data_IF_529948796517
#
_entry.id   IF_529948796517
#
_cell.length_a   1.000
_cell.length_b   1.000
_cell.length_c   1.000
_cell.angle_alpha   90.00
_cell.angle_beta   90.00
_cell.angle_gamma   90.00
#
_symmetry.space_group_name_H-M   'P 1'
#
loop_
_entity.id
_entity.type
_entity.pdbx_description
1 polymer ?
#
# COMPACT_ATOMS: atom_id res chain seq x y z
N UNK A 1 -18.94 -8.10 1.42
CA UNK A 1 -18.25 -9.02 1.91
C UNK A 1 -18.14 -9.02 3.54
N UNK A 2 -17.65 -8.30 4.08
CA UNK A 2 -17.73 -8.27 5.67
C UNK A 2 -19.28 -8.37 6.14
N UNK A 3 -20.06 -7.51 5.71
CA UNK A 3 -21.72 -7.75 6.51
C UNK A 3 -22.56 -9.25 6.26
N UNK A 4 -21.44 -9.94 4.98
CA UNK A 4 -21.83 -11.23 4.44
C UNK A 4 -21.14 -12.43 5.87
N UNK A 5 -20.14 -12.28 5.67
CA UNK A 5 -19.35 -13.13 7.10
C UNK A 5 -19.75 -12.73 8.31
N UNK A 6 -20.29 -11.24 8.20
CA UNK A 6 -20.53 -11.22 10.15
C UNK A 6 -22.05 -11.80 10.11
N UNK A 7 -22.88 -11.91 9.00
CA UNK A 7 -24.14 -12.49 9.56
C UNK A 7 -24.29 -13.94 9.53
N UNK A 8 -23.25 -14.88 9.19
CA UNK A 8 -23.37 -16.14 8.97
C UNK A 8 -22.49 -16.37 10.44
N UNK A 9 -20.97 -15.54 10.87
CA UNK A 9 -20.46 -15.43 12.14
C UNK A 9 -21.32 -14.79 13.43
N UNK A 10 -22.50 -14.91 13.19
CA UNK A 10 -22.89 -14.11 14.54
C UNK A 10 -23.44 -15.41 15.85
N UNK A 11 -23.08 -16.75 15.31
CA UNK A 11 -23.02 -17.91 16.01
C UNK A 11 -21.70 -18.54 16.38
N UNK A 12 -20.76 -17.38 16.35
CA UNK A 12 -18.93 -17.80 16.36
C UNK A 12 -18.62 -16.67 16.54
N UNK A 13 -18.15 -15.89 18.07
CA UNK A 13 -16.78 -15.23 18.25
C UNK A 13 -15.10 -15.97 18.08
N UNK A 14 -15.63 -15.08 16.77
CA UNK A 14 -13.98 -14.88 16.04
C UNK A 14 -13.39 -13.53 15.36
N UNK A 15 -12.14 -13.60 15.84
CA UNK A 15 -11.67 -12.39 15.25
C UNK A 15 -10.75 -12.69 14.06
N UNK A 16 -11.13 -11.29 13.13
CA UNK A 16 -10.71 -11.50 11.44
C UNK A 16 -9.75 -10.01 11.15
N UNK A 17 -8.73 -10.80 10.63
CA UNK A 17 -7.38 -10.13 10.09
C UNK A 17 -7.43 -9.72 8.87
N UNK A 18 -7.08 -8.48 8.55
CA UNK A 18 -6.32 -7.92 6.81
C UNK A 18 -5.01 -8.65 6.93
N UNK A 19 -4.82 -9.03 5.69
CA UNK A 19 -3.57 -8.98 5.23
C UNK A 19 -2.88 -8.15 3.89
N UNK A 20 -1.88 -8.04 3.57
CA UNK A 20 -1.72 -6.93 2.72
C UNK A 20 -2.52 -5.44 1.61
N UNK A 21 -2.91 -5.77 0.71
CA UNK A 21 -3.87 -5.00 0.26
C UNK A 21 -5.46 -4.33 0.95
N UNK A 22 -5.54 -5.51 1.62
CA UNK A 22 -6.86 -5.36 2.50
C UNK A 22 -6.83 -4.50 3.82
N UNK A 23 -5.12 -3.87 4.10
CA UNK A 23 -5.28 -2.77 5.61
C UNK A 23 -5.60 -1.98 5.61
N UNK A 24 -6.01 -0.96 4.66
CA UNK A 24 -7.18 0.03 4.60
C UNK A 24 -8.38 -0.22 4.71
N UNK A 25 -8.97 -1.27 4.87
CA UNK A 25 -10.21 -1.54 5.45
C UNK A 25 -10.19 -1.18 6.85
N UNK A 26 -9.26 -1.10 7.68
CA UNK A 26 -8.89 -0.81 8.86
C UNK A 26 -9.38 1.32 9.37
N UNK A 27 -9.55 1.69 8.05
CA UNK A 27 -9.16 3.06 8.12
C UNK A 27 -10.27 3.94 7.72
N UNK A 28 -11.61 2.31 6.71
CA UNK A 28 -12.91 2.94 6.16
C UNK A 28 -14.01 3.07 7.92
N UNK A 29 -14.10 4.05 8.35
CA UNK A 29 -15.89 4.25 9.03
C UNK A 29 -16.53 3.50 9.29
N UNK A 30 -16.81 2.83 7.78
CA UNK A 30 -18.08 1.85 8.10
C UNK A 30 -17.39 0.69 7.95
N UNK A 31 -16.26 0.37 8.20
CA UNK A 31 -15.83 -1.21 8.25
C UNK A 31 -15.16 -1.12 10.13
N UNK A 32 -15.08 0.44 10.60
CA UNK A 32 -14.45 0.25 12.01
C UNK A 32 -15.05 -0.22 12.43
N UNK A 33 -16.47 -0.10 12.31
CA UNK A 33 -17.76 -0.66 13.27
C UNK A 33 -18.03 -2.03 13.37
N UNK A 34 -17.12 -2.49 12.93
CA UNK A 34 -17.15 -4.44 12.84
C UNK A 34 -16.23 -4.82 14.39
N UNK A 35 -16.38 -5.01 15.56
CA UNK A 35 -15.43 -5.36 16.60
C UNK A 35 -14.88 -6.79 16.06
N UNK A 36 -14.89 -7.10 15.42
CA UNK A 36 -14.40 -8.48 14.78
C UNK A 36 -13.50 -8.56 14.05
N UNK A 37 -12.96 -7.07 13.16
CA UNK A 37 -12.21 -6.90 12.36
C UNK A 37 -11.00 -6.34 13.45
N UNK A 38 -10.09 -7.00 13.65
CA UNK A 38 -8.68 -6.29 14.97
C UNK A 38 -7.99 -5.92 14.27
N UNK A 39 -7.40 -6.52 13.45
CA UNK A 39 -6.27 -5.87 12.73
C UNK A 39 -5.38 -6.18 11.71
N UNK A 40 -4.07 -5.62 11.27
CA UNK A 40 -3.39 -6.65 9.96
C UNK A 40 -2.44 -7.46 10.40
N UNK A 41 -2.33 -8.46 9.48
CA UNK A 41 -1.43 -9.77 9.83
C UNK A 41 -0.38 -9.54 8.31
N UNK A 42 0.20 -9.47 8.88
CA UNK A 42 1.60 -9.78 8.09
C UNK A 42 1.68 -8.30 7.38
N UNK A 43 2.51 -8.13 6.21
CA UNK A 43 3.08 -7.74 5.03
C UNK A 43 2.92 -7.44 3.58
N UNK A 44 3.65 -7.36 2.77
CA UNK A 44 3.00 -7.33 1.26
C UNK A 44 2.98 -8.80 0.48
N UNK A 45 2.49 -9.05 -0.50
CA UNK A 45 2.27 -10.12 -1.02
C UNK A 45 3.59 -11.11 -1.53
N UNK A 46 4.67 -10.79 -1.44
CA UNK A 46 5.70 -11.47 -1.60
C UNK A 46 6.40 -12.04 -0.57
N UNK A 47 5.47 -12.14 0.96
CA UNK A 47 5.56 -12.83 2.22
C UNK A 47 4.54 -13.70 2.36
N UNK A 48 3.56 -13.77 1.50
CA UNK A 48 2.35 -14.83 2.27
C UNK A 48 3.10 -15.75 2.27
N UNK A 49 3.98 -16.84 1.38
CA UNK A 49 4.06 -18.27 1.17
C UNK A 49 4.97 -18.48 2.83
N UNK A 50 5.38 -17.39 3.51
CA UNK A 50 6.06 -17.91 4.66
C UNK A 50 5.08 -16.81 5.86
N UNK A 51 4.42 -15.75 5.52
CA UNK A 51 3.21 -15.95 6.48
C UNK A 51 2.38 -16.48 7.22
N UNK A 52 2.04 -17.08 5.98
CA UNK A 52 1.06 -18.15 5.87
C UNK A 52 1.20 -20.14 6.06
N UNK A 53 2.47 -20.14 6.37
CA UNK A 53 2.67 -21.54 6.95
C UNK A 53 1.99 -22.08 7.79
N UNK A 54 2.10 -21.25 8.81
CA UNK A 54 1.95 -21.63 10.58
C UNK A 54 0.35 -21.01 10.92
N UNK A 55 -0.65 -20.44 10.39
CA UNK A 55 -1.37 -19.77 10.76
C UNK A 55 -2.45 -20.84 11.09
N UNK A 56 -3.43 -20.83 12.26
CA UNK A 56 -4.45 -21.41 13.20
C UNK A 56 -5.30 -20.67 12.65
N UNK A 57 -5.36 -20.46 11.32
CA UNK A 57 -6.42 -19.42 10.49
C UNK A 57 -7.43 -20.24 9.43
N UNK A 58 -7.94 -19.85 8.83
CA UNK A 58 -8.39 -20.01 7.36
C UNK A 58 -8.24 -18.59 6.88
N UNK A 59 -7.59 -18.80 5.33
CA UNK A 59 -7.30 -17.95 4.50
C UNK A 59 -8.54 -17.72 3.19
N UNK A 60 -9.07 -16.29 3.31
CA UNK A 60 -9.98 -15.82 2.74
C UNK A 60 -9.18 -14.87 1.25
N UNK A 61 -8.81 -15.35 0.06
CA UNK A 61 -8.60 -14.01 -0.95
C UNK A 61 -9.28 -13.27 -1.28
N UNK A 62 -9.82 -12.23 -2.00
CA UNK A 62 -10.96 -11.25 -2.27
C UNK A 62 -10.63 -10.65 -3.25
N UNK A 63 -9.25 -10.27 -3.37
CA UNK A 63 -8.67 -9.35 -4.31
C UNK A 63 -7.36 -10.32 -5.26
N UNK A 64 -6.94 -9.62 -6.56
CA UNK A 64 -5.62 -10.30 -6.78
C UNK A 64 -4.37 -10.46 -5.86
N UNK A 65 -3.08 -10.39 -6.03
CA UNK A 65 -1.98 -10.71 -5.22
C UNK A 65 -2.10 -12.11 -4.33
N UNK A 66 -2.86 -13.39 -5.24
CA UNK A 66 -2.24 -14.62 -4.82
C UNK A 66 -1.07 -15.19 -4.73
N UNK A 67 -0.51 -15.32 -4.20
CA UNK A 67 1.09 -16.04 -4.40
C UNK A 67 0.50 -17.47 -4.68
N UNK A 68 1.25 -18.20 -5.29
CA UNK A 68 1.21 -20.14 -5.70
C UNK A 68 1.20 -21.10 -3.77
N UNK A 69 0.13 -21.05 -4.24
CA UNK A 69 -0.13 -21.91 -3.16
C UNK A 69 0.32 -22.89 -2.45
N UNK A 70 0.85 -22.88 -1.29
CA UNK A 70 2.23 -24.34 -0.57
C UNK A 70 1.29 -25.23 -0.22
N UNK A 71 1.38 -26.39 -0.34
CA UNK A 71 0.74 -27.36 0.15
C UNK A 71 0.85 -27.48 1.59
N UNK A 72 1.71 -26.81 2.56
CA UNK A 72 1.67 -27.04 4.42
C UNK A 72 0.25 -26.02 4.71
N UNK A 73 -0.38 -25.15 3.45
CA UNK A 73 -1.70 -24.10 3.73
C UNK A 73 -2.81 -24.33 3.13
N UNK A 74 -2.61 -25.34 2.00
CA UNK A 74 -3.53 -24.95 0.86
C UNK A 74 -4.87 -25.83 1.08
N UNK A 75 -5.15 -26.23 2.65
CA UNK A 75 -6.23 -27.01 3.34
C UNK A 75 -7.17 -25.89 3.59
N UNK A 76 -6.71 -24.75 3.93
CA UNK A 76 -6.92 -23.09 4.72
C UNK A 76 -7.80 -22.16 3.73
N UNK A 77 -7.16 -22.22 2.21
CA UNK A 77 -7.09 -21.33 1.88
C UNK A 77 -8.56 -21.15 0.85
N UNK A 78 -9.27 -20.24 0.56
CA UNK A 78 -10.44 -20.44 0.28
C UNK A 78 -10.65 -18.77 -0.89
N UNK A 79 -10.92 -18.96 -1.91
CA UNK A 79 -10.92 -17.81 -2.69
C UNK A 79 -12.57 -17.32 -2.81
N UNK A 80 -12.28 -15.90 -3.88
CA UNK A 80 -13.93 -15.45 -3.54
C UNK A 80 -14.08 -14.35 -4.55
N UNK A 81 -15.00 -13.91 -5.36
CA UNK A 81 -15.09 -12.78 -6.30
C UNK A 81 -14.31 -12.61 -7.38
N UNK A 82 -13.80 -12.30 -8.20
CA UNK A 82 -12.73 -12.65 -9.17
C UNK A 82 -11.20 -13.04 -9.00
N UNK A 83 -11.05 -13.54 -8.04
CA UNK A 83 -10.04 -15.03 -6.89
C UNK A 83 -10.31 -15.76 -7.57
N UNK A 84 -9.94 -16.62 -8.21
CA UNK A 84 -9.65 -18.33 -8.49
C UNK A 84 -8.25 -18.36 -8.41
N UNK A 85 -8.37 -20.01 -7.72
CA UNK A 85 -7.03 -20.70 -8.19
C UNK A 85 -7.23 -22.20 -8.20
N UNK A 86 -6.32 -22.98 -8.79
CA UNK A 86 -6.84 -24.59 -9.28
C UNK A 86 -6.94 -25.13 -8.17
N UNK A 87 -8.35 -25.91 -7.35
CA UNK A 87 -7.97 -26.85 -6.82
C UNK A 87 -8.23 -26.15 -5.18
N UNK A 88 -8.32 -25.22 -4.94
CA UNK A 88 -9.10 -24.36 -4.06
C UNK A 88 -10.54 -24.01 -4.15
N UNK A 89 -10.71 -24.25 -2.76
CA UNK A 89 -12.43 -23.70 -2.62
C UNK A 89 -12.96 -22.49 -2.94
N UNK A 90 -13.95 -22.35 -3.93
CA UNK A 90 -14.43 -21.18 -4.23
C UNK A 90 -15.15 -20.55 -3.76
N UNK A 91 -16.14 -19.56 -2.76
CA UNK A 91 -17.32 -19.07 -2.40
C UNK A 91 -17.86 -18.44 -3.42
N UNK A 92 -18.68 -19.02 -3.81
CA UNK A 92 -19.27 -18.72 -5.15
C UNK A 92 -20.21 -17.00 -4.45
N UNK A 93 -21.15 -16.52 -5.90
CA UNK A 93 -21.90 -15.39 -5.84
C UNK A 93 -22.92 -15.42 -4.74
N UNK A 94 -23.11 -16.82 -3.90
CA UNK A 94 -24.25 -16.85 -3.04
C UNK A 94 -23.86 -15.94 -1.69
N UNK A 95 -22.58 -16.21 -1.82
CA UNK A 95 -21.62 -15.57 -0.48
C UNK A 95 -21.67 -16.85 0.60
N UNK A 96 -21.69 -18.02 0.53
CA UNK A 96 -22.24 -18.49 1.34
C UNK A 96 -20.68 -19.03 2.24
N UNK A 97 -19.92 -18.40 2.96
CA UNK A 97 -19.08 -19.03 4.29
C UNK A 97 -19.21 -19.57 4.73
N UNK A 98 -19.97 -20.54 5.39
CA UNK A 98 -20.09 -21.22 6.13
C UNK A 98 -18.55 -22.36 5.73
N UNK A 99 -18.03 -22.98 4.70
CA UNK A 99 -16.99 -23.50 4.57
C UNK A 99 -15.57 -23.09 5.51
N UNK A 100 -15.44 -21.60 5.53
CA UNK A 100 -14.47 -20.93 6.21
C UNK A 100 -14.84 -20.98 7.50
N UNK A 101 -15.82 -20.11 8.15
CA UNK A 101 -16.40 -20.81 9.20
C UNK A 101 -15.80 -21.89 9.88
N UNK A 102 -16.59 -23.32 9.39
CA UNK A 102 -15.97 -24.32 10.18
C UNK A 102 -14.64 -24.36 9.93
N UNK A 103 -13.76 -24.15 8.58
CA UNK A 103 -12.24 -24.08 8.91
C UNK A 103 -11.92 -23.39 10.03
N UNK A 104 -12.37 -22.61 10.63
CA UNK A 104 -12.20 -21.63 11.24
C UNK A 104 -12.09 -21.83 13.03
N UNK A 105 -13.38 -22.76 13.18
CA UNK A 105 -13.64 -23.39 14.03
C UNK A 105 -12.72 -25.09 14.16
N UNK A 106 -12.45 -25.12 12.75
CA UNK A 106 -11.64 -26.77 13.10
C UNK A 106 -9.87 -26.56 13.65
N UNK A 107 -9.74 -25.00 12.98
CA UNK A 107 -8.20 -24.66 13.42
C UNK A 107 -8.27 -24.05 14.88
N UNK A 108 -9.21 -23.70 14.85
CA UNK A 108 -9.35 -23.47 17.04
C UNK A 108 -8.80 -21.52 17.02
N UNK A 109 -7.92 -21.39 16.32
CA UNK A 109 -7.19 -19.76 16.59
C UNK A 109 -6.21 -19.73 17.23
N UNK A 110 -4.85 -18.77 17.45
CA UNK A 110 -4.09 -18.47 18.54
C UNK A 110 -4.76 -18.67 20.22
N UNK A 111 -3.90 -19.81 20.84
CA UNK A 111 -4.17 -19.48 22.17
C UNK A 111 -4.35 -18.55 23.06
N UNK A 112 -3.20 -17.60 22.84
CA UNK A 112 -3.13 -16.23 23.34
C UNK A 112 -2.89 -15.06 22.27
N UNK A 113 -3.02 -14.19 22.30
CA UNK A 113 -1.91 -12.79 21.75
C UNK A 113 -0.48 -13.14 20.65
N UNK A 114 -0.72 -13.08 19.97
CA UNK A 114 0.83 -13.47 19.36
C UNK A 114 1.05 -12.03 18.23
N UNK A 115 2.20 -11.37 19.69
CA UNK A 115 2.40 -9.87 18.98
C UNK A 115 3.19 -10.34 17.60
N UNK A 116 3.25 -9.58 16.80
CA UNK A 116 4.03 -9.10 15.36
C UNK A 116 4.61 -7.69 15.19
N UNK A 117 5.68 -7.96 14.54
CA UNK A 117 6.41 -6.37 13.86
C UNK A 117 6.22 -6.34 13.00
N UNK A 118 6.00 -5.49 12.12
CA UNK A 118 6.44 -4.99 10.90
C UNK A 118 8.09 -4.95 10.36
N UNK A 119 8.28 -4.39 9.11
CA UNK A 119 9.57 -4.58 8.28
C UNK A 119 10.57 -3.79 9.62
N UNK A 120 10.41 -2.65 10.16
CA UNK A 120 11.12 -2.38 10.68
C UNK A 120 11.03 -1.95 12.12
N UNK A 121 10.88 -3.17 12.44
CA UNK A 121 10.37 -3.66 14.23
C UNK A 121 8.77 -2.80 14.76
N UNK A 122 8.69 -2.02 14.05
CA UNK A 122 7.16 -1.34 14.76
C UNK A 122 6.10 -2.70 14.91
N UNK A 123 5.27 -2.03 15.80
CA UNK A 123 4.00 -2.99 16.04
C UNK A 123 2.83 -1.83 15.70
N UNK A 124 2.65 -1.31 15.34
CA UNK A 124 1.83 -0.77 14.76
C UNK A 124 1.79 0.35 13.66
N UNK A 125 0.52 0.47 12.32
CA UNK A 125 0.73 0.85 10.84
C UNK A 125 -0.09 1.89 11.08
N UNK A 126 -0.04 2.63 10.17
CA UNK A 126 -0.63 3.94 9.80
C UNK A 126 -1.57 3.73 8.88
N UNK A 127 -2.77 4.20 8.74
CA UNK A 127 -3.69 3.94 7.78
C UNK A 127 -5.02 4.92 7.64
N UNK A 128 -5.62 5.21 6.73
CA UNK A 128 -6.84 5.49 6.81
C UNK A 128 -6.72 6.97 6.13
N UNK A 129 -5.31 7.30 5.50
CA UNK A 129 -5.44 9.01 4.99
C UNK A 129 -5.33 8.81 2.81
N UNK A 130 -6.94 8.21 2.81
CA UNK A 130 -7.63 8.53 1.30
C UNK A 130 -7.56 9.92 1.19
N UNK A 131 -7.89 9.90 0.07
CA UNK A 131 -8.15 11.55 -0.49
C UNK A 131 -9.28 12.12 0.95
N UNK A 132 -10.22 11.77 0.93
CA UNK A 132 -10.41 12.76 1.50
C UNK A 132 -10.44 13.17 2.91
N UNK A 133 -9.51 12.02 3.50
CA UNK A 133 -8.76 12.34 4.53
C UNK A 133 -7.63 13.66 4.77
N UNK A 134 -6.64 13.36 3.53
CA UNK A 134 -6.49 14.29 3.22
C UNK A 134 -6.08 15.45 3.08
N UNK A 135 -7.44 15.52 2.28
CA UNK A 135 -7.95 17.00 1.75
C UNK A 135 -9.08 17.77 2.57
N UNK A 136 -9.01 16.91 3.93
CA UNK A 136 -10.15 17.44 4.58
C UNK A 136 -8.72 18.47 5.56
N UNK A 137 -7.67 18.03 5.12
CA UNK A 137 -6.35 18.93 5.90
C UNK A 137 -5.61 19.80 4.68
N UNK A 138 -6.23 19.80 4.12
CA UNK A 138 -6.07 20.56 2.83
C UNK A 138 -5.06 22.03 3.16
N UNK A 139 -6.14 22.80 3.75
CA UNK A 139 -5.82 24.21 3.88
C UNK A 139 -4.45 24.46 5.05
N UNK A 140 -4.67 23.59 5.96
CA UNK A 140 -3.44 23.62 6.91
C UNK A 140 -2.18 23.12 6.32
N UNK A 141 -2.10 22.41 5.53
CA UNK A 141 -0.95 21.57 4.18
C UNK A 141 -0.64 23.09 3.69
N UNK A 142 -1.44 23.47 3.31
CA UNK A 142 -1.05 24.85 2.00
C UNK A 142 -0.49 25.62 2.88
N UNK A 143 -1.00 26.06 4.29
CA UNK A 143 -0.58 27.00 5.04
C UNK A 143 1.18 26.56 5.56
N UNK A 144 1.02 25.05 5.68
CA UNK A 144 2.54 24.53 6.09
C UNK A 144 3.74 24.79 5.49
N UNK A 145 3.23 24.28 3.50
CA UNK A 145 4.07 24.84 2.62
C UNK A 145 4.53 26.48 2.61
N UNK A 146 3.39 26.99 2.63
CA UNK A 146 3.69 28.82 3.04
C UNK A 146 4.75 29.39 3.69
N UNK A 147 4.61 28.61 4.64
CA UNK A 147 5.53 29.60 6.02
C UNK A 147 6.74 28.27 5.40
N UNK A 148 6.94 27.37 5.12
CA UNK A 148 8.17 26.51 4.53
C UNK A 148 8.66 25.69 5.70
N UNK A 149 7.36 24.95 6.42
CA UNK A 149 7.52 24.07 6.84
C UNK A 149 7.44 22.52 6.53
N UNK A 150 6.68 22.61 5.09
CA UNK A 150 7.22 21.46 4.67
C UNK A 150 7.31 21.62 2.97
N UNK A 151 8.37 21.52 2.81
CA UNK A 151 9.15 21.51 1.36
C UNK A 151 9.01 21.14 0.13
N UNK A 152 8.71 19.44 0.68
CA UNK A 152 8.69 18.61 -0.49
C UNK A 152 7.59 17.14 0.02
N UNK A 153 7.09 17.03 -1.23
CA UNK A 153 6.33 15.90 -0.94
C UNK A 153 6.77 14.40 -1.77
N UNK A 154 7.16 13.21 -1.34
CA UNK A 154 7.19 11.98 -1.91
C UNK A 154 6.29 11.38 -2.18
N UNK A 155 5.65 10.60 -3.51
CA UNK A 155 4.75 9.69 -3.36
C UNK A 155 5.72 8.09 -3.09
N UNK A 156 5.48 7.47 -2.69
CA UNK A 156 6.64 6.58 -2.09
C UNK A 156 5.75 5.04 -1.91
N UNK A 157 5.57 4.42 -3.13
CA UNK A 157 4.68 3.67 -3.31
C UNK A 157 4.86 2.71 -4.70
N UNK A 158 3.78 1.49 -4.68
CA UNK A 158 3.43 0.64 -6.13
C UNK A 158 4.15 -0.89 -5.16
N UNK A 159 4.43 -1.72 -6.02
CA UNK A 159 4.52 -3.35 -5.20
C UNK A 159 5.19 -4.02 -4.70
N UNK A 160 6.78 -3.53 -4.19
CA UNK A 160 7.87 -3.59 -3.63
C UNK A 160 7.55 -3.40 -2.11
N UNK A 161 6.73 -4.32 -1.86
CA UNK A 161 7.01 -4.61 -0.29
C UNK A 161 7.76 -5.09 0.64
N UNK A 162 7.90 -5.95 1.15
CA UNK A 162 8.63 -6.48 2.59
C UNK A 162 10.04 -7.43 2.18
N UNK A 163 10.07 -7.37 0.92
CA UNK A 163 11.00 -8.52 0.29
C UNK A 163 12.63 -8.24 1.29
N UNK A 164 13.12 -8.76 1.82
CA UNK A 164 14.62 -8.73 2.91
C UNK A 164 15.83 -8.68 1.81
N UNK A 165 15.58 -8.78 0.63
CA UNK A 165 17.07 -8.61 -0.24
C UNK A 165 16.96 -7.23 -0.89
N UNK A 166 16.34 -6.16 -0.54
CA UNK A 166 16.08 -4.94 -1.03
C UNK A 166 15.64 -4.27 -0.05
N UNK A 167 16.42 -2.60 0.02
CA UNK A 167 15.99 -1.70 0.63
C UNK A 167 15.94 -0.46 0.63
N UNK A 168 16.12 -0.56 -0.71
CA UNK A 168 15.92 0.89 -1.87
C UNK A 168 15.34 2.11 -1.06
N UNK A 169 13.47 1.09 -0.95
CA UNK A 169 12.54 2.67 -0.14
C UNK A 169 12.67 2.50 0.91
N UNK A 170 12.79 1.58 1.54
CA UNK A 170 12.66 1.80 3.00
C UNK A 170 14.28 3.15 3.43
N UNK A 171 15.53 3.16 2.93
CA UNK A 171 16.53 3.70 3.30
C UNK A 171 16.45 5.12 2.47
N UNK A 172 15.56 5.37 1.50
CA UNK A 172 14.49 6.80 0.91
C UNK A 172 13.97 7.62 1.78
N UNK A 173 12.82 6.56 2.66
CA UNK A 173 12.01 6.78 3.56
C UNK A 173 12.79 7.77 4.72
N UNK A 174 13.93 6.82 4.97
CA UNK A 174 14.46 7.12 6.53
C UNK A 174 15.41 8.61 5.83
N UNK A 175 16.11 8.58 5.26
CA UNK A 175 16.54 9.63 4.85
C UNK A 175 15.80 10.92 4.71
N UNK A 176 14.60 11.04 4.07
CA UNK A 176 14.08 12.47 3.89
C UNK A 176 14.15 13.06 4.69
N UNK A 177 14.14 14.27 5.11
CA UNK A 177 14.02 15.53 5.73
C UNK A 177 12.79 15.79 6.90
N UNK A 178 12.78 16.49 7.92
CA UNK A 178 11.90 16.04 8.58
C UNK A 178 10.75 17.32 8.02
N UNK A 179 11.60 18.20 7.38
CA UNK A 179 10.22 18.97 6.24
C UNK A 179 9.86 18.65 5.33
N UNK A 180 9.76 16.89 5.39
CA UNK A 180 9.08 16.54 4.39
C UNK A 180 7.76 15.72 4.39
N UNK A 181 7.19 15.45 3.81
CA UNK A 181 5.97 14.36 3.61
C UNK A 181 5.65 13.16 2.64
N UNK A 182 5.46 11.75 3.34
CA UNK A 182 5.30 11.01 2.53
C UNK A 182 4.04 10.78 1.92
N UNK A 183 3.69 10.06 0.95
CA UNK A 183 2.23 9.40 0.97
C UNK A 183 2.78 8.60 -0.17
N UNK A 184 1.58 7.31 0.71
CA UNK A 184 2.36 5.96 0.33
C UNK A 184 0.93 5.25 0.09
N UNK A 185 1.49 4.36 -0.48
CA UNK A 185 0.14 3.22 -0.78
C UNK A 185 0.64 1.78 -1.79
N UNK A 186 -0.41 1.04 -1.70
CA UNK A 186 -0.08 -0.65 -2.37
C UNK A 186 0.47 -1.26 -1.50
N UNK A 187 1.11 -2.13 -1.91
CA UNK A 187 2.14 -3.19 -1.16
C UNK A 187 3.60 -2.79 -0.43
N UNK A 188 4.38 -1.10 -1.91
CA UNK A 188 5.19 -0.44 -1.40
C UNK A 188 5.43 0.53 0.28
N UNK A 189 3.74 0.59 0.73
CA UNK A 189 3.51 0.83 2.19
C UNK A 189 4.64 0.26 3.21
N UNK A 190 4.73 -0.82 3.25
CA UNK A 190 5.16 -1.52 4.29
C UNK A 190 6.19 -1.81 3.99
N UNK A 191 6.97 -1.09 3.58
CA UNK A 191 8.61 -0.80 3.44
C UNK A 191 8.54 0.24 4.39
N UNK A 192 7.65 1.31 4.87
CA UNK A 192 7.85 2.33 6.03
C UNK A 192 6.76 2.60 6.83
N UNK A 193 5.34 2.04 6.83
CA UNK A 193 4.32 2.35 7.40
C UNK A 193 4.28 1.80 8.87
N UNK A 194 5.51 1.30 9.52
CA UNK A 194 5.51 0.82 11.02
C UNK A 194 6.82 1.75 11.27
N UNK A 195 7.15 2.23 10.44
CA UNK A 195 8.53 3.94 11.08
C UNK A 195 7.71 4.59 11.50
N UNK A 196 8.43 5.10 12.50
CA UNK A 196 8.07 6.38 13.39
C UNK A 196 8.71 7.42 12.70
N UNK A 197 8.59 8.18 11.43
CA UNK A 197 9.09 9.28 11.11
C UNK A 197 8.68 10.74 11.99
N UNK A 198 7.76 10.72 12.62
CA UNK A 198 7.00 12.42 13.42
C UNK A 198 5.88 12.69 12.96
N UNK A 199 5.59 13.82 13.16
CA UNK A 199 4.71 14.64 12.49
C UNK A 199 4.92 16.32 12.05
N UNK A 200 4.67 16.86 11.47
CA UNK A 200 4.39 18.02 11.16
C UNK A 200 3.22 18.92 11.68
N UNK A 201 3.16 19.49 13.02
CA UNK A 201 2.01 20.09 13.32
C UNK A 201 0.61 19.59 13.70
N UNK A 202 1.16 18.37 14.08
CA UNK A 202 -0.16 17.54 14.25
C UNK A 202 -0.41 16.11 12.81
N UNK A 203 0.44 16.49 11.57
CA UNK A 203 -0.17 16.02 10.46
C UNK A 203 1.27 14.52 10.64
N UNK A 204 0.64 13.55 10.46
CA UNK A 204 1.75 12.24 10.40
C UNK A 204 2.64 12.40 9.33
N UNK A 205 4.10 12.40 9.24
CA UNK A 205 4.94 12.32 8.43
C UNK A 205 4.93 11.50 7.05
N UNK A 206 4.05 10.32 7.20
CA UNK A 206 3.74 9.01 6.38
C UNK A 206 2.17 8.84 6.55
N UNK A 207 1.49 9.08 5.27
CA UNK A 207 0.22 9.17 5.25
C UNK A 207 -0.24 7.66 4.14
N UNK A 208 -0.60 6.79 4.68
CA UNK A 208 -1.11 5.71 3.74
C UNK A 208 -2.38 5.96 3.30
N UNK A 209 -1.94 5.92 1.83
CA UNK A 209 -3.29 6.31 1.12
C UNK A 209 -4.71 5.66 0.70
N UNK A 210 -3.84 4.19 0.06
CA UNK A 210 -4.84 3.01 0.48
C UNK A 210 -4.13 1.87 -0.56
N UNK A 211 -5.00 1.16 -1.20
CA UNK A 211 -4.68 0.23 -1.86
C UNK A 211 -4.12 0.35 -3.33
N UNK A 212 -3.54 0.06 -4.25
CA UNK A 212 -2.89 -0.06 -5.22
C UNK A 212 -4.23 0.10 -6.58
N UNK A 213 -5.18 -0.57 -6.30
CA UNK A 213 -6.61 -0.02 -6.47
C UNK A 213 -7.44 1.07 -6.20
N UNK A 214 -6.79 1.70 -5.54
CA UNK A 214 -7.30 3.07 -5.16
C UNK A 214 -5.61 4.29 -5.70
N UNK A 215 -4.99 4.24 -6.44
CA UNK A 215 -4.04 4.65 -6.52
C UNK A 215 -4.98 6.13 -7.36
N UNK A 216 -5.78 6.59 -7.63
CA UNK A 216 -7.04 7.10 -8.14
C UNK A 216 -6.95 8.42 -6.92
N UNK A 217 -7.00 7.69 -5.58
CA UNK A 217 -6.84 8.73 -4.42
C UNK A 217 -5.69 9.75 -4.32
N UNK A 218 -4.52 8.98 -4.87
CA UNK A 218 -3.36 9.81 -4.50
C UNK A 218 -3.39 10.97 -5.73
N UNK A 219 -4.04 10.16 -7.26
CA UNK A 219 -3.91 11.56 -8.41
C UNK A 219 -4.78 12.50 -8.11
N UNK A 220 -6.25 12.54 -6.66
CA UNK A 220 -6.66 13.36 -6.58
C UNK A 220 -6.16 14.05 -5.55
N UNK A 221 -5.24 13.75 -4.58
CA UNK A 221 -4.91 14.71 -3.93
C UNK A 221 -3.63 15.67 -4.32
N UNK A 222 -3.03 15.11 -5.78
CA UNK A 222 -1.82 15.83 -5.89
C UNK A 222 -2.81 16.99 -7.12
N UNK A 223 -3.61 16.45 -7.53
CA UNK A 223 -4.61 17.67 -8.26
C UNK A 223 -5.22 18.96 -7.71
N UNK A 224 -5.41 18.35 -6.41
CA UNK A 224 -6.43 19.16 -5.87
C UNK A 224 -5.08 19.97 -4.97
N UNK A 225 -4.34 19.72 -4.47
CA UNK A 225 -3.19 20.21 -4.11
C UNK A 225 -2.81 21.84 -5.19
N UNK A 226 -2.44 21.31 -6.35
CA UNK A 226 -2.01 21.53 -7.12
C UNK A 226 -3.10 22.60 -8.07
N UNK A 227 -4.75 22.85 -7.51
CA UNK A 227 -5.49 23.79 -7.37
C UNK A 227 -5.23 24.69 -6.49
N UNK A 228 -5.04 24.19 -5.28
CA UNK A 228 -5.27 24.97 -4.07
C UNK A 228 -3.71 25.91 -4.12
N UNK A 229 -2.26 25.57 -4.20
CA UNK A 229 -1.36 26.61 -5.32
C UNK A 229 -1.71 26.89 -5.97
N UNK A 230 -2.87 27.44 -6.95
CA UNK A 230 -2.87 27.67 -8.26
C UNK A 230 -1.47 27.73 -9.09
N UNK A 231 -1.25 26.38 -9.65
CA UNK A 231 0.11 25.67 -9.90
C UNK A 231 -0.52 24.44 -10.81
N UNK A 232 0.29 24.01 -12.01
CA UNK A 232 0.10 22.65 -12.47
C UNK A 232 0.70 21.36 -11.47
N UNK A 233 0.31 20.18 -11.78
CA UNK A 233 0.78 19.04 -10.49
C UNK A 233 1.79 19.01 -10.55
N UNK A 234 2.94 19.10 -12.18
CA UNK A 234 4.16 19.18 -12.29
C UNK A 234 5.06 20.43 -11.72
N UNK A 235 4.33 21.38 -11.47
CA UNK A 235 4.66 22.44 -10.30
C UNK A 235 4.68 22.27 -9.22
N UNK A 236 4.15 21.31 -8.39
CA UNK A 236 4.10 21.08 -6.90
C UNK A 236 5.77 20.90 -7.08
N UNK A 237 6.16 20.87 -5.90
CA UNK A 237 7.21 19.97 -4.90
C UNK A 237 6.68 18.73 -4.74
N UNK A 238 6.53 18.09 -5.51
CA UNK A 238 5.96 16.53 -5.53
C UNK A 238 7.06 15.35 -6.22
N UNK A 239 7.83 14.53 -5.40
CA UNK A 239 8.36 13.51 -6.94
C UNK A 239 7.57 12.17 -6.36
N UNK A 240 7.75 11.02 -7.08
CA UNK A 240 7.00 10.13 -7.53
C UNK A 240 8.04 8.96 -7.43
N UNK A 241 8.21 8.36 -6.23
CA UNK A 241 9.22 6.85 -6.23
C UNK A 241 8.47 5.85 -6.18
N UNK A 242 8.49 5.30 -7.26
CA UNK A 242 7.43 4.17 -7.76
C UNK A 242 7.92 2.55 -7.76
N UNK A 243 7.49 1.90 -7.57
CA UNK A 243 7.71 0.44 -7.51
C UNK A 243 6.99 -0.08 -8.64
N UNK A 244 7.16 -1.23 -9.15
CA UNK A 244 6.53 -2.12 -10.28
C UNK A 244 6.87 -3.63 -9.76
N UNK A 245 6.15 -4.27 -10.20
CA UNK A 245 6.09 -5.85 -10.25
C UNK A 245 5.24 -6.48 -10.87
N UNK A 246 3.71 -5.94 -11.22
CA UNK A 246 2.57 -6.29 -11.40
C UNK A 246 1.83 -5.53 -12.99
N UNK A 247 1.32 -6.32 -13.62
CA UNK A 247 0.51 -5.15 -14.80
C UNK A 247 -0.56 -4.16 -13.68
N UNK A 248 -1.13 -4.06 -12.86
CA UNK A 248 -1.61 -3.10 -12.22
C UNK A 248 -0.80 -2.00 -12.18
N UNK A 249 0.15 -1.92 -11.63
CA UNK A 249 1.35 -1.37 -11.56
C UNK A 249 2.26 -0.49 -12.67
N UNK A 250 1.90 -0.98 -14.28
CA UNK A 250 2.36 -0.87 -15.15
C UNK A 250 0.95 0.30 -15.62
N UNK A 251 -0.19 -0.28 -15.45
CA UNK A 251 -1.25 0.37 -16.00
C UNK A 251 -1.28 1.62 -15.49
N UNK A 252 -1.13 1.79 -13.91
CA UNK A 252 -1.05 2.59 -13.14
C UNK A 252 -0.12 3.79 -13.72
N UNK A 253 1.13 3.41 -14.53
CA UNK A 253 2.21 4.13 -14.59
C UNK A 253 2.01 4.91 -16.09
N UNK A 254 1.16 3.93 -17.04
CA UNK A 254 0.43 4.14 -18.04
C UNK A 254 -0.13 5.68 -17.75
N UNK A 255 -1.14 5.58 -17.15
CA UNK A 255 -2.31 6.62 -16.42
C UNK A 255 -1.25 7.86 -16.13
N UNK A 256 -0.12 7.55 -15.28
CA UNK A 256 0.53 8.82 -14.84
C UNK A 256 1.28 9.57 -16.11
N UNK A 257 1.64 8.97 -17.30
CA UNK A 257 2.26 9.52 -18.37
C UNK A 257 1.35 10.06 -19.17
N UNK A 258 -0.15 9.22 -19.17
CA UNK A 258 -0.83 9.79 -19.89
C UNK A 258 -1.60 11.13 -19.37
N UNK A 259 -1.78 11.28 -17.98
CA UNK A 259 -2.03 12.45 -17.70
C UNK A 259 -0.75 13.73 -17.73
N UNK A 260 0.50 13.37 -18.11
CA UNK A 260 1.41 14.53 -18.51
C UNK A 260 2.35 14.32 -16.93
N UNK A 261 2.18 13.31 -16.29
CA UNK A 261 3.11 13.43 -14.83
C UNK A 261 4.40 13.28 -15.46
N UNK A 262 5.25 13.82 -14.84
CA UNK A 262 7.01 13.98 -14.85
C UNK A 262 7.35 13.76 -13.65
N UNK A 263 8.92 13.91 -13.87
CA UNK A 263 9.50 13.82 -12.09
C UNK A 263 9.13 12.40 -11.39
N UNK A 264 9.30 11.24 -12.07
CA UNK A 264 9.40 9.71 -11.48
C UNK A 264 10.32 9.16 -11.53
N UNK A 265 11.20 8.63 -10.42
CA UNK A 265 11.91 7.77 -9.96
C UNK A 265 10.90 6.52 -9.94
N UNK A 266 11.61 5.09 -11.08
CA UNK A 266 11.22 4.12 -11.21
C UNK A 266 11.77 2.76 -11.06
N UNK A 267 11.60 1.81 -9.96
CA UNK A 267 12.66 0.74 -9.60
C UNK A 267 11.73 -0.29 -9.41
N UNK A 268 12.79 -1.59 -9.15
CA UNK A 268 13.82 -1.81 -8.84
C UNK A 268 14.51 -2.00 -9.72
N UNK A 269 13.62 -2.37 -10.95
CA UNK A 269 14.37 -2.56 -12.35
C UNK A 269 13.29 -1.97 -13.17
N UNK A 270 13.54 -1.82 -14.27
CA UNK A 270 12.65 -1.54 -15.47
C UNK A 270 11.91 -2.77 -15.98
N UNK A 271 10.26 -2.10 -16.24
CA UNK A 271 9.43 -3.56 -17.22
C UNK A 271 10.44 -3.94 -18.14
N UNK A 272 10.23 -5.29 -18.16
CA UNK A 272 11.20 -5.75 -19.27
C UNK A 272 10.60 -5.17 -21.40
N UNK A 273 9.85 -5.16 -21.27
CA UNK A 273 9.23 -4.41 -22.83
C UNK A 273 9.89 -2.96 -22.99
N UNK A 274 10.64 -2.32 -21.91
CA UNK A 274 11.47 -0.40 -21.87
C UNK A 274 12.60 -0.60 -22.55
N UNK A 275 12.80 -0.92 -23.79
CA UNK A 275 13.96 -1.22 -24.95
C UNK A 275 14.94 0.32 -23.97
N UNK A 276 15.56 0.14 -24.63
CA UNK A 276 16.70 1.52 -24.40
C UNK A 276 16.56 2.49 -25.40
N UNK A 277 15.59 2.49 -26.17
CA UNK A 277 15.07 3.47 -27.28
C UNK A 277 13.67 4.20 -26.58
N UNK A 278 13.25 3.16 -25.99
CA UNK A 278 12.01 3.82 -25.27
C UNK A 278 12.06 4.20 -23.67
N UNK A 279 13.04 3.60 -23.04
CA UNK A 279 13.80 4.49 -21.74
C UNK A 279 14.16 5.96 -22.30
N UNK A 280 14.81 5.67 -22.89
CA UNK A 280 15.66 7.38 -24.30
C UNK A 280 14.07 8.15 -24.28
N UNK A 281 13.29 8.08 -24.64
CA UNK A 281 12.24 8.77 -24.76
C UNK A 281 11.18 9.04 -23.67
N UNK A 282 11.29 7.66 -22.72
CA UNK A 282 10.65 8.20 -20.89
C UNK A 282 11.37 9.05 -20.37
N UNK A 283 12.81 9.22 -20.51
CA UNK A 283 13.44 9.83 -19.52
C UNK A 283 13.53 11.61 -20.61
N UNK A 284 13.42 11.29 -21.71
CA UNK A 284 13.33 12.92 -22.39
C UNK A 284 12.23 13.40 -22.11
N UNK A 285 11.05 12.52 -22.35
CA UNK A 285 9.97 13.18 -22.20
C UNK A 285 9.41 13.89 -20.96
N UNK A 286 9.52 12.66 -19.95
CA UNK A 286 8.80 12.61 -18.67
C UNK A 286 9.50 12.73 -17.70
N UNK A 287 11.10 13.38 -17.97
CA UNK A 287 11.74 13.11 -16.83
C UNK A 287 12.07 11.76 -15.71
N UNK A 288 11.22 10.27 -16.37
CA UNK A 288 11.74 9.03 -16.15
C UNK A 288 12.90 8.69 -15.28
N UNK A 289 13.18 8.63 -14.24
CA UNK A 289 14.45 8.11 -14.00
C UNK A 289 14.19 6.73 -13.24
N UNK A 290 15.17 5.89 -13.93
CA UNK A 290 15.55 4.43 -12.90
C UNK A 290 16.19 4.99 -11.80
N UNK A 291 15.38 3.96 -10.83
CA UNK A 291 16.39 4.10 -9.35
C UNK A 291 17.60 3.70 -9.02
N UNK A 292 18.71 4.62 -8.40
CA UNK A 292 19.57 4.05 -8.06
C UNK A 292 19.98 3.95 -6.60
N UNK A 293 21.22 4.81 -6.28
CA UNK A 293 21.39 4.66 -4.99
C UNK A 293 20.57 5.85 -4.14
N UNK A 294 19.85 5.54 -2.94
CA UNK A 294 18.40 5.63 -2.31
C UNK A 294 19.19 7.17 -1.95
N UNK A 295 20.58 7.64 -1.59
CA UNK A 295 20.47 9.08 -0.98
C UNK A 295 20.74 9.74 -2.15
N UNK A 296 21.61 9.26 -3.27
CA UNK A 296 22.32 9.93 -4.24
C UNK A 296 20.93 10.84 -4.85
N UNK A 297 20.10 9.92 -4.95
CA UNK A 297 18.43 10.19 -5.62
C UNK A 297 17.65 11.44 -4.83
N UNK A 298 17.98 11.27 -3.68
CA UNK A 298 17.24 11.93 -2.79
C UNK A 298 17.90 13.54 -3.00
N UNK A 299 19.07 13.54 -2.82
CA UNK A 299 20.17 14.18 -2.95
C UNK A 299 19.73 15.26 -4.40
N UNK A 300 19.73 14.59 -5.54
CA UNK A 300 19.62 15.30 -6.51
C UNK A 300 17.55 15.49 -6.88
N UNK A 301 16.78 14.88 -5.65
CA UNK A 301 15.63 15.45 -5.94
C UNK A 301 15.52 16.64 -5.20
N UNK A 302 16.47 17.05 -4.34
CA UNK A 302 15.80 18.16 -3.16
C UNK A 302 16.56 19.17 -3.64
N UNK A 303 17.84 19.47 -4.47
CA UNK A 303 19.11 20.11 -4.99
C UNK A 303 18.39 20.60 -6.22
N UNK A 304 17.07 20.04 -7.03
CA UNK A 304 16.49 20.46 -7.95
C UNK A 304 15.51 21.35 -8.07
N UNK A 305 15.70 21.78 -6.96
CA UNK A 305 14.54 23.19 -6.26
C UNK A 305 14.98 24.40 -6.03
#
# INVERSE_FOLDING_TARGET
LHKAIRRQRQMCIRDSYTHSEMLPAHGYPELKKYPHLKGNFGTGWQNQQSEFHNIPAPILFTTNCLMPVRQSYSDRVFTTSVVSYPELTHIGDDKDFTPVIEKALECGGYPEDHPMTGMNGGSTVMTGFARNAVLSHAEQIVRLVREGKIRHFFLIGGCDGAAPTRSYYTDFARMTPPDTLILTLACGKYRLNDMDLGSIEGIPRVLDCGQCNDAYSAIRIALALAEAFGCGVNDLPLTLVLSWYEQKAVCILLTLLYLGLRNIYLGPTLPAFVSPNVLDFLVKQYNLTPTGDPKTDLEKILNRQ
#
